data_IF_198697395387
#
_entry.id   IF_198697395387
#
_cell.length_a   1.000
_cell.length_b   1.000
_cell.length_c   1.000
_cell.angle_alpha   90.00
_cell.angle_beta   90.00
_cell.angle_gamma   90.00
#
_symmetry.space_group_name_H-M   'P 1'
#
loop_
_entity.id
_entity.type
_entity.pdbx_description
1 polymer ?
#
# COMPACT_ATOMS: atom_id res chain seq x y z
N UNK A 1 9.41 10.23 -10.27
CA UNK A 1 8.92 8.61 -10.40
C UNK A 1 8.85 7.98 -8.77
N UNK A 2 8.31 7.04 -8.32
CA UNK A 2 8.26 6.67 -7.06
C UNK A 2 9.02 5.28 -7.13
N UNK A 3 9.72 4.64 -6.17
CA UNK A 3 9.71 3.58 -5.51
C UNK A 3 9.20 3.12 -4.27
N UNK A 4 8.64 2.46 -3.98
CA UNK A 4 8.31 1.84 -2.51
C UNK A 4 8.73 0.38 -2.51
N UNK A 5 9.52 0.43 -1.15
CA UNK A 5 10.25 -0.94 -0.42
C UNK A 5 8.93 -1.99 0.18
N UNK A 6 9.31 -2.87 -0.49
CA UNK A 6 8.45 -4.45 -0.07
C UNK A 6 8.32 -4.69 1.47
N UNK A 7 9.71 -3.94 2.26
CA UNK A 7 9.75 -4.89 3.86
C UNK A 7 9.87 -3.56 4.16
N UNK A 8 10.25 -2.39 4.01
CA UNK A 8 10.51 -0.97 4.83
C UNK A 8 9.09 -0.32 4.63
N UNK A 9 8.77 0.40 5.69
CA UNK A 9 8.02 1.67 5.09
C UNK A 9 8.76 2.51 4.66
N UNK A 10 9.01 2.60 3.58
CA UNK A 10 9.59 3.76 2.67
C UNK A 10 9.17 4.11 1.63
N UNK A 11 9.63 5.22 0.77
CA UNK A 11 9.26 5.05 -0.67
C UNK A 11 10.82 6.42 -0.83
N UNK A 12 11.04 6.52 -1.82
CA UNK A 12 12.22 7.09 -2.74
C UNK A 12 11.28 7.78 -4.10
N UNK A 13 11.39 8.83 -3.98
CA UNK A 13 11.04 10.01 -4.93
C UNK A 13 11.93 10.96 -5.96
N UNK A 14 12.48 10.33 -7.04
CA UNK A 14 13.15 10.77 -7.98
C UNK A 14 12.33 11.62 -8.98
N UNK A 15 12.55 13.06 -9.01
CA UNK A 15 12.50 14.50 -9.82
C UNK A 15 13.31 14.15 -10.93
N UNK A 16 13.04 13.40 -12.34
CA UNK A 16 13.77 13.13 -13.68
C UNK A 16 14.12 14.34 -13.82
N UNK A 17 13.77 15.60 -13.62
CA UNK A 17 14.32 17.16 -14.48
C UNK A 17 15.75 17.68 -13.98
N UNK A 18 15.51 17.57 -12.57
CA UNK A 18 15.82 18.34 -11.57
C UNK A 18 17.10 16.67 -11.02
N UNK A 19 16.86 15.42 -11.34
CA UNK A 19 17.99 14.56 -10.41
C UNK A 19 17.76 14.35 -9.30
N UNK A 20 17.04 15.14 -8.52
CA UNK A 20 16.91 15.00 -6.89
C UNK A 20 15.59 13.84 -6.58
N UNK A 21 17.04 13.46 -5.46
CA UNK A 21 16.26 12.22 -4.96
C UNK A 21 15.55 12.53 -3.65
N UNK A 22 14.77 12.34 -3.04
CA UNK A 22 14.12 12.27 -1.71
C UNK A 22 13.78 10.81 -1.22
N UNK A 23 14.46 10.27 -0.34
CA UNK A 23 13.88 9.79 0.61
C UNK A 23 12.59 9.86 1.97
N UNK A 24 11.99 8.84 1.82
CA UNK A 24 10.79 9.10 2.95
C UNK A 24 10.33 8.10 3.70
N UNK A 25 11.14 8.13 5.04
CA UNK A 25 11.36 6.96 6.18
C UNK A 25 9.87 7.56 7.00
N UNK A 26 8.84 6.65 7.03
CA UNK A 26 7.53 6.44 7.72
C UNK A 26 8.53 5.11 9.19
N UNK A 27 7.81 6.17 10.38
CA UNK A 27 7.82 5.50 11.73
C UNK A 27 6.54 4.32 11.65
N UNK A 28 7.31 2.75 11.29
CA UNK A 28 6.13 1.48 10.72
C UNK A 28 7.08 0.66 11.97
N UNK A 29 6.39 -0.84 12.45
CA UNK A 29 7.14 -1.82 12.51
C UNK A 29 7.83 -2.65 11.51
N UNK A 30 8.76 -2.78 12.03
CA UNK A 30 9.71 -3.56 11.32
C UNK A 30 10.35 -4.70 11.85
N UNK A 31 11.16 -5.80 11.41
CA UNK A 31 11.55 -6.97 11.90
C UNK A 31 13.03 -6.98 10.73
N UNK A 32 13.19 -6.75 9.90
CA UNK A 32 14.48 -6.69 9.29
C UNK A 32 15.44 -5.34 9.63
N UNK A 33 16.17 -5.42 10.11
CA UNK A 33 17.28 -4.52 10.47
C UNK A 33 17.76 -3.80 9.20
N UNK A 34 18.19 -4.40 8.29
CA UNK A 34 18.68 -4.00 6.98
C UNK A 34 18.26 -5.18 5.74
N UNK A 35 18.64 -5.04 4.57
CA UNK A 35 18.62 -6.17 3.16
C UNK A 35 19.28 -7.68 3.58
N UNK A 36 19.90 -7.83 4.30
CA UNK A 36 20.65 -8.98 4.81
C UNK A 36 19.63 -10.20 5.12
N UNK A 37 18.98 -9.11 6.12
CA UNK A 37 17.90 -9.43 7.60
C UNK A 37 16.39 -9.94 6.05
N UNK A 38 16.46 -9.55 5.41
CA UNK A 38 15.67 -9.91 4.28
C UNK A 38 15.08 -11.03 3.89
N UNK A 39 16.27 -11.88 3.34
CA UNK A 39 16.13 -12.94 2.53
C UNK A 39 16.11 -14.55 4.11
N UNK A 40 16.28 -14.41 4.89
CA UNK A 40 16.60 -14.88 6.07
C UNK A 40 14.61 -14.60 6.95
N UNK A 41 14.62 -13.53 7.00
CA UNK A 41 13.02 -13.70 7.80
C UNK A 41 11.71 -13.81 6.97
N UNK A 42 12.12 -14.18 5.49
CA UNK A 42 10.84 -14.39 4.32
C UNK A 42 10.83 -15.72 4.98
N UNK A 43 9.30 -15.83 4.98
CA UNK A 43 8.06 -15.26 4.62
C UNK A 43 7.56 -15.02 5.92
N UNK A 44 8.21 -14.74 7.01
CA UNK A 44 7.63 -14.02 8.18
C UNK A 44 7.65 -12.63 8.67
N UNK A 45 8.57 -12.12 7.27
CA UNK A 45 8.98 -10.07 7.73
C UNK A 45 7.78 -9.73 7.23
N UNK A 46 7.84 -8.47 7.52
CA UNK A 46 6.75 -7.70 7.72
C UNK A 46 6.91 -6.76 6.30
N UNK A 47 5.31 -6.86 5.61
CA UNK A 47 5.35 -6.47 3.81
C UNK A 47 4.20 -5.39 3.79
N UNK A 48 5.19 -4.31 4.02
CA UNK A 48 4.74 -2.79 3.59
C UNK A 48 3.73 -2.40 2.42
N UNK A 49 4.65 -2.33 1.32
CA UNK A 49 3.44 -2.00 -0.04
C UNK A 49 3.25 -3.26 -1.12
N UNK A 50 2.53 -3.19 -1.46
CA UNK A 50 2.05 -4.24 -2.32
C UNK A 50 1.74 -4.03 -4.11
N UNK A 51 1.64 -2.62 -4.34
CA UNK A 51 1.57 -2.13 -5.13
C UNK A 51 1.18 -0.33 -5.48
N UNK A 52 1.27 -0.08 -6.59
CA UNK A 52 0.60 1.49 -6.66
C UNK A 52 -0.34 2.10 -7.64
N UNK A 53 -1.17 3.05 -7.25
CA UNK A 53 -1.41 3.54 -8.89
C UNK A 53 -1.06 5.11 -8.96
N UNK A 54 -0.10 5.46 -9.81
CA UNK A 54 0.29 6.69 -10.26
C UNK A 54 -0.67 7.97 -10.29
N UNK A 55 -0.85 8.91 -10.34
CA UNK A 55 -1.57 9.96 -10.76
C UNK A 55 -1.28 11.02 -11.23
N UNK A 56 -1.82 12.01 -11.40
CA UNK A 56 -1.21 13.34 -12.07
C UNK A 56 -0.76 14.36 -10.42
N UNK A 57 -1.74 14.08 -9.75
CA UNK A 57 -1.24 15.59 -8.26
C UNK A 57 -0.98 14.15 -7.12
N UNK A 58 -1.23 13.23 -6.92
CA UNK A 58 -1.04 12.13 -5.96
C UNK A 58 -0.36 11.04 -6.55
N UNK A 59 0.14 9.80 -5.71
CA UNK A 59 0.17 8.62 -5.98
C UNK A 59 -0.14 7.51 -4.48
N UNK A 60 -1.20 6.90 -5.12
CA UNK A 60 -1.40 5.64 -3.97
C UNK A 60 -1.21 4.22 -3.94
N UNK A 61 -0.59 3.88 -2.59
CA UNK A 61 -0.06 2.76 -2.27
C UNK A 61 -0.70 1.47 -1.71
N UNK A 62 -0.88 0.05 -2.09
CA UNK A 62 -1.78 -0.50 -1.74
C UNK A 62 -0.42 -1.00 0.00
N UNK A 63 -1.33 -1.29 0.98
CA UNK A 63 -0.27 -1.08 2.33
C UNK A 63 -0.87 -2.28 2.93
N UNK A 64 -0.07 -3.17 3.61
CA UNK A 64 -0.36 -4.30 4.79
C UNK A 64 -0.02 -3.98 5.66
N UNK A 65 1.63 -3.33 5.83
CA UNK A 65 2.22 -3.31 7.37
C UNK A 65 2.28 -4.62 7.98
N UNK A 66 2.11 -5.96 7.62
CA UNK A 66 1.61 -7.01 8.40
C UNK A 66 2.49 -8.06 7.57
N UNK A 67 2.73 -9.46 8.69
CA UNK A 67 3.11 -10.90 8.09
C UNK A 67 2.66 -11.17 7.39
N UNK A 68 2.80 -11.86 6.18
CA UNK A 68 2.09 -12.71 5.21
C UNK A 68 1.15 -14.25 6.17
N UNK A 69 1.46 -14.24 6.84
CA UNK A 69 1.21 -15.39 7.55
C UNK A 69 0.01 -15.15 8.15
N UNK A 70 0.06 -13.92 8.96
CA UNK A 70 -1.28 -13.14 9.75
C UNK A 70 -2.34 -13.03 8.68
N UNK A 71 -1.65 -12.37 7.29
CA UNK A 71 -2.64 -12.06 6.39
C UNK A 71 -3.58 -13.21 5.83
N UNK A 72 -2.47 -14.38 5.58
CA UNK A 72 -2.89 -15.93 5.41
C UNK A 72 -4.04 -16.71 6.69
N UNK A 73 -3.42 -16.27 8.00
CA UNK A 73 -4.89 -16.63 8.74
C UNK A 73 -6.22 -15.89 8.44
N UNK A 74 -6.22 -14.33 8.70
CA UNK A 74 -6.99 -13.24 8.62
C UNK A 74 -8.40 -13.64 7.31
N UNK A 75 -7.59 -14.14 6.18
CA UNK A 75 -8.31 -14.19 5.23
C UNK A 75 -9.26 -15.56 5.64
N UNK A 76 -8.40 -16.74 6.33
CA UNK A 76 -9.49 -17.78 6.77
C UNK A 76 -10.26 -17.77 7.66
N UNK A 77 -10.39 -16.53 8.29
CA UNK A 77 -10.61 -16.40 9.42
C UNK A 77 -12.14 -15.05 8.81
N UNK A 78 -12.17 -14.66 7.24
CA UNK A 78 -12.82 -14.00 6.77
C UNK A 78 -12.92 -12.92 7.26
N UNK A 79 -11.96 -12.47 7.91
CA UNK A 79 -11.46 -11.19 8.73
C UNK A 79 -9.84 -10.14 7.81
N UNK A 80 -10.11 -10.65 6.61
CA UNK A 80 -9.45 -9.87 5.35
C UNK A 80 -9.78 -8.01 5.70
N UNK A 81 -8.50 -7.89 5.39
CA UNK A 81 -8.35 -6.17 4.89
C UNK A 81 -7.02 -5.84 4.69
N UNK A 82 -7.04 -4.87 3.60
CA UNK A 82 -5.33 -4.09 3.36
C UNK A 82 -6.21 -2.86 3.71
N UNK A 83 -4.99 -1.64 3.39
CA UNK A 83 -5.33 -0.11 3.45
C UNK A 83 -4.79 0.17 1.48
N UNK A 84 -5.12 1.40 1.31
CA UNK A 84 -4.87 2.60 0.05
C UNK A 84 -4.56 3.69 0.49
N UNK A 85 -3.53 3.93 0.42
CA UNK A 85 -2.87 4.94 0.95
C UNK A 85 -2.83 6.05 0.18
N UNK A 86 -3.75 7.25 0.30
CA UNK A 86 -2.80 8.29 -0.50
C UNK A 86 -1.78 9.39 -0.12
N UNK A 87 -1.25 9.52 -1.34
CA UNK A 87 0.00 10.31 -0.95
C UNK A 87 0.33 11.84 -2.06
N UNK A 88 0.97 13.20 -1.34
CA UNK A 88 1.29 13.70 -2.57
C UNK A 88 2.67 13.77 -2.93
N UNK A 89 3.24 14.47 -4.07
CA UNK A 89 4.52 13.97 -4.81
C UNK A 89 5.75 14.58 -3.92
N UNK A 90 5.32 15.00 -2.42
CA UNK A 90 6.31 15.13 -1.45
C UNK A 90 6.11 14.19 -0.56
N UNK A 91 5.74 13.11 -0.34
CA UNK A 91 5.47 11.88 0.05
C UNK A 91 4.44 11.95 1.44
N UNK A 92 3.67 13.26 1.47
CA UNK A 92 3.00 13.33 2.79
C UNK A 92 2.14 12.70 2.71
N UNK A 93 1.20 11.80 3.81
CA UNK A 93 -0.05 11.09 3.50
C UNK A 93 -1.17 11.79 3.84
N UNK A 94 -1.95 11.72 3.05
CA UNK A 94 -2.68 12.22 2.89
C UNK A 94 -4.60 11.58 3.50
N UNK A 95 -4.40 10.45 2.90
CA UNK A 95 -5.67 9.69 3.58
C UNK A 95 -5.35 8.11 3.13
N UNK A 96 -6.00 7.45 4.55
CA UNK A 96 -6.20 5.96 4.35
C UNK A 96 -7.53 5.28 3.72
N UNK A 97 -7.51 4.48 3.35
CA UNK A 97 -8.26 3.41 3.04
C UNK A 97 -8.65 2.06 3.55
N UNK A 98 -9.46 2.07 4.40
CA UNK A 98 -9.21 -0.07 4.76
C UNK A 98 -10.24 -0.78 3.24
N UNK A 99 -9.98 -1.12 2.71
CA UNK A 99 -10.63 -2.33 2.10
C UNK A 99 -11.18 -3.59 2.46
N UNK A 100 -12.12 -4.15 2.81
CA UNK A 100 -12.42 -5.54 3.33
C UNK A 100 -12.22 -6.62 2.24
N UNK A 101 -11.36 -6.33 1.28
CA UNK A 101 -10.71 -7.29 0.13
C UNK A 101 -9.43 -7.22 -0.55
N UNK A 102 -8.47 -8.41 -1.08
CA UNK A 102 -7.32 -8.23 -1.15
C UNK A 102 -7.11 -8.54 -2.18
N UNK A 103 -6.11 -7.39 -3.08
CA UNK A 103 -6.37 -7.80 -4.78
C UNK A 103 -5.11 -6.78 -5.49
N UNK A 104 -5.19 -6.68 -6.71
CA UNK A 104 -4.62 -5.35 -7.48
C UNK A 104 -5.92 -4.65 -7.57
N UNK A 105 -4.94 -3.25 -7.65
CA UNK A 105 -6.06 -2.40 -7.60
C UNK A 105 -5.39 -0.97 -8.47
N UNK A 106 -6.42 -0.42 -8.45
CA UNK A 106 -6.10 1.20 -9.55
C UNK A 106 -7.48 2.36 -8.77
N UNK A 107 -7.14 3.42 -8.99
CA UNK A 107 -7.59 4.80 -8.54
C UNK A 107 -8.07 4.96 -9.83
N UNK A 108 -9.39 5.92 -9.77
CA UNK A 108 -10.01 6.78 -10.75
C UNK A 108 -10.70 7.75 -10.30
N UNK A 109 -9.47 8.81 -9.97
CA UNK A 109 -9.74 9.86 -9.00
C UNK A 109 -11.23 11.18 -9.71
N UNK A 110 -11.39 10.86 -10.81
CA UNK A 110 -12.20 11.80 -11.50
C UNK A 110 -13.61 11.45 -11.00
N UNK A 111 -13.68 10.00 -11.21
CA UNK A 111 -14.88 9.47 -10.68
C UNK A 111 -14.90 8.75 -8.94
N UNK A 112 -13.80 9.17 -8.12
CA UNK A 112 -13.58 9.28 -6.98
C UNK A 112 -14.00 7.32 -6.82
N UNK A 113 -13.34 6.54 -7.31
CA UNK A 113 -13.40 5.27 -7.34
C UNK A 113 -11.95 4.63 -6.65
N UNK A 114 -12.31 3.28 -6.41
CA UNK A 114 -10.71 2.59 -6.29
C UNK A 114 -11.69 1.36 -6.43
N UNK A 115 -10.84 0.89 -7.50
CA UNK A 115 -11.27 -0.52 -8.62
C UNK A 115 -10.50 -1.56 -7.66
N UNK A 116 -10.82 -2.41 -7.76
CA UNK A 116 -9.86 -4.05 -6.97
C UNK A 116 -10.17 -5.24 -7.61
N UNK A 117 -9.11 -5.98 -8.46
CA UNK A 117 -9.21 -7.37 -8.64
C UNK A 117 -8.64 -7.83 -7.71
N UNK A 118 -9.94 -8.80 -7.15
CA UNK A 118 -9.86 -9.91 -5.61
C UNK A 118 -8.85 -11.06 -6.44
N UNK A 119 -7.54 -11.03 -5.16
CA UNK A 119 -7.27 -12.73 -5.95
C UNK A 119 -7.67 -13.69 -4.08
N UNK A 120 -8.86 -13.19 -3.73
CA UNK A 120 -9.05 -14.28 -2.98
C UNK A 120 -10.45 -14.76 -3.80
N UNK A 121 -11.17 -14.26 -4.00
CA UNK A 121 -12.50 -14.45 -5.04
C UNK A 121 -12.49 -14.54 -6.48
N UNK A 122 -12.46 -15.47 -7.11
CA UNK A 122 -12.62 -15.52 -8.70
C UNK A 122 -12.99 -14.42 -9.09
N UNK A 123 -12.76 -14.00 -10.33
CA UNK A 123 -13.41 -12.93 -11.45
C UNK A 123 -13.94 -12.08 -10.92
N UNK A 124 -13.96 -11.41 -9.85
CA UNK A 124 -14.43 -10.42 -8.90
C UNK A 124 -13.44 -9.23 -8.77
N UNK A 125 -14.28 -8.32 -9.85
CA UNK A 125 -13.96 -6.42 -9.77
C UNK A 125 -14.97 -6.21 -8.41
N UNK A 126 -14.31 -5.40 -7.70
CA UNK A 126 -14.88 -4.56 -6.37
C UNK A 126 -14.20 -3.22 -6.70
N UNK A 127 -15.68 -2.64 -6.71
CA UNK A 127 -15.32 -1.06 -6.77
C UNK A 127 -15.90 -0.47 -5.03
N UNK A 128 -14.86 0.43 -4.80
CA UNK A 128 -15.13 1.45 -3.50
C UNK A 128 -15.06 2.62 -3.49
N UNK A 129 -16.38 3.15 -3.12
CA UNK A 129 -16.43 4.65 -3.11
C UNK A 129 -15.19 5.33 -2.31
N UNK A 130 -14.63 6.82 -3.16
CA UNK A 130 -13.61 7.01 -1.72
C UNK A 130 -14.43 7.92 -1.03
N UNK A 131 -15.48 8.40 -1.15
CA UNK A 131 -16.45 9.07 -0.46
C UNK A 131 -16.99 8.74 0.79
N UNK A 132 -16.84 7.10 0.74
CA UNK A 132 -17.93 6.38 2.01
C UNK A 132 -16.89 6.02 2.79
N UNK A 133 -15.45 5.94 2.51
CA UNK A 133 -14.49 5.16 3.37
C UNK A 133 -13.65 6.22 3.75
N UNK A 134 -14.19 6.88 4.52
CA UNK A 134 -13.12 7.73 5.57
C UNK A 134 -12.99 7.00 6.99
N UNK A 135 -12.05 6.29 6.90
CA UNK A 135 -11.26 6.63 8.45
C UNK A 135 -9.50 7.48 8.33
N UNK A 136 -10.08 8.42 8.80
CA UNK A 136 -8.91 9.79 9.44
C UNK A 136 -7.44 8.88 9.66
N UNK A 137 -6.46 9.47 9.09
CA UNK A 137 -5.11 8.94 9.81
C UNK A 137 -5.03 9.67 10.90
N UNK A 138 -5.00 9.06 12.32
CA UNK A 138 -4.99 9.19 13.53
C UNK A 138 -3.23 8.69 13.40
#
# INVERSE_FOLDING_TARGET
MVFAYKYFKRLKVIDFQTMRERNIIFNAPKLAEGLDDVATLEPTNITHFWGMSPKINYFWMLYSGRKPIDVMRDNKLKKKYIFVEQYDWNGNPIKRYKLDDWGYFCVDENNSKIYLVSTVKPYSLIMYNLNDTINSID
#
